data_IF_834508710101
#
_entry.id   IF_834508710101
#
_cell.length_a   1.000
_cell.length_b   1.000
_cell.length_c   1.000
_cell.angle_alpha   90.00
_cell.angle_beta   90.00
_cell.angle_gamma   90.00
#
_symmetry.space_group_name_H-M   'P 1'
#
loop_
_entity.id
_entity.type
_entity.pdbx_description
1 polymer ?
#
# COMPACT_ATOMS: atom_id res chain seq x y z
N UNK A 1 -34.03 -13.66 21.23
CA UNK A 1 -34.41 -12.59 20.12
C UNK A 1 -32.84 -12.13 19.39
N UNK A 2 -32.03 -13.45 18.72
CA UNK A 2 -30.62 -13.76 18.19
C UNK A 2 -30.67 -12.33 17.21
N UNK A 3 -30.18 -11.18 17.61
CA UNK A 3 -29.68 -10.42 16.80
C UNK A 3 -29.00 -10.45 16.02
N UNK A 4 -29.22 -10.37 14.24
CA UNK A 4 -28.78 -10.79 13.45
C UNK A 4 -27.71 -9.50 13.29
N UNK A 5 -26.54 -9.35 14.30
CA UNK A 5 -25.62 -8.74 13.87
C UNK A 5 -24.91 -9.04 12.23
N UNK A 6 -24.60 -8.30 11.11
CA UNK A 6 -23.95 -8.43 10.64
C UNK A 6 -22.29 -8.18 10.38
N UNK A 7 -22.64 -7.03 11.15
CA UNK A 7 -21.14 -6.16 11.37
C UNK A 7 -21.28 -5.87 12.92
N UNK A 8 -20.07 -5.54 13.08
CA UNK A 8 -19.83 -5.30 14.68
C UNK A 8 -18.27 -4.52 14.68
N UNK A 9 -18.38 -3.47 14.84
CA UNK A 9 -17.58 -2.83 15.72
C UNK A 9 -16.96 -2.59 16.73
N UNK A 10 -15.90 -2.78 18.05
CA UNK A 10 -15.66 -2.86 18.97
C UNK A 10 -14.66 -1.46 18.94
N UNK A 11 -14.92 -0.71 20.18
CA UNK A 11 -13.71 0.25 20.22
C UNK A 11 -13.85 0.54 21.90
N UNK A 12 -12.70 -0.16 22.67
CA UNK A 12 -12.95 0.42 23.95
C UNK A 12 -12.72 1.84 24.23
N UNK A 13 -13.32 2.73 25.35
CA UNK A 13 -13.03 3.76 25.60
C UNK A 13 -11.60 3.67 26.59
N UNK A 14 -10.80 4.74 26.46
CA UNK A 14 -9.56 4.66 26.71
C UNK A 14 -9.01 4.88 28.39
N UNK A 15 -10.39 4.82 28.86
CA UNK A 15 -10.44 5.06 30.40
C UNK A 15 -11.02 4.04 31.43
N UNK A 16 -11.52 2.71 30.80
CA UNK A 16 -11.90 2.05 31.72
C UNK A 16 -11.00 0.64 31.64
N UNK A 17 -10.46 0.13 32.75
CA UNK A 17 -9.65 -0.93 32.79
C UNK A 17 -10.82 -2.20 32.89
N UNK A 18 -10.85 -2.44 31.68
CA UNK A 18 -10.81 -3.99 32.18
C UNK A 18 -10.83 -4.36 30.17
N UNK A 19 -10.24 -5.53 29.89
CA UNK A 19 -10.83 -5.67 28.40
C UNK A 19 -11.84 -6.34 28.57
N UNK A 20 -13.21 -5.74 27.47
CA UNK A 20 -14.26 -6.43 27.69
C UNK A 20 -14.17 -8.24 27.54
N UNK A 21 -14.30 -8.80 27.81
CA UNK A 21 -14.25 -10.65 27.01
C UNK A 21 -15.34 -10.61 26.41
N UNK A 22 -15.45 -10.31 25.52
CA UNK A 22 -16.75 -10.19 24.22
C UNK A 22 -16.70 -11.69 24.07
N UNK A 23 -18.21 -12.31 24.32
CA UNK A 23 -18.65 -13.17 24.05
C UNK A 23 -19.28 -13.79 22.73
N UNK A 24 -17.97 -13.48 21.71
CA UNK A 24 -18.51 -13.49 20.59
C UNK A 24 -19.28 -14.58 19.86
N UNK A 25 -18.86 -15.40 20.65
CA UNK A 25 -19.83 -17.25 20.16
C UNK A 25 -21.12 -16.65 20.15
N UNK A 26 -21.72 -15.74 20.10
CA UNK A 26 -23.56 -15.86 19.95
C UNK A 26 -23.42 -14.99 18.39
N UNK A 27 -22.60 -14.71 17.70
CA UNK A 27 -22.35 -13.92 16.32
C UNK A 27 -22.25 -14.70 14.85
N UNK A 28 -22.65 -15.66 14.80
CA UNK A 28 -22.45 -16.98 13.68
C UNK A 28 -22.72 -16.39 12.26
N UNK A 29 -23.46 -15.05 12.26
CA UNK A 29 -23.69 -14.84 11.06
C UNK A 29 -22.86 -13.65 10.90
N UNK A 30 -22.03 -13.24 11.25
CA UNK A 30 -20.82 -12.09 11.71
C UNK A 30 -20.72 -12.02 9.81
N UNK A 31 -20.30 -10.87 9.25
CA UNK A 31 -19.61 -10.68 8.25
C UNK A 31 -18.69 -9.56 8.25
N UNK A 32 -18.58 -8.72 9.28
CA UNK A 32 -17.84 -7.46 9.01
C UNK A 32 -17.05 -7.68 10.84
N UNK A 33 -15.74 -7.17 11.28
CA UNK A 33 -15.69 -7.76 12.27
C UNK A 33 -14.61 -6.81 12.82
N UNK A 34 -14.67 -5.57 12.88
CA UNK A 34 -13.79 -4.14 13.75
C UNK A 34 -13.24 -4.35 15.45
N UNK A 35 -12.46 -4.13 15.27
CA UNK A 35 -11.78 -4.35 17.08
C UNK A 35 -10.94 -3.64 16.94
N UNK A 36 -10.70 -2.90 17.44
CA UNK A 36 -9.74 -1.56 18.17
C UNK A 36 -9.10 -1.42 19.76
N UNK A 37 -8.19 -1.40 19.83
CA UNK A 37 -7.05 -1.45 21.22
C UNK A 37 -7.79 -2.69 21.97
N UNK A 38 -7.59 -3.93 21.57
CA UNK A 38 -8.04 -5.38 21.94
C UNK A 38 -6.64 -6.19 21.84
N UNK A 39 -7.02 -7.04 23.38
CA UNK A 39 -5.74 -8.07 23.01
C UNK A 39 -6.24 -8.93 22.45
N UNK A 40 -5.55 -9.42 20.82
CA UNK A 40 -6.04 -10.74 20.04
C UNK A 40 -4.83 -11.89 20.04
N UNK A 41 -5.15 -12.74 20.45
CA UNK A 41 -4.41 -14.25 20.94
C UNK A 41 -4.42 -14.94 19.03
N UNK A 42 -3.38 -15.76 19.05
CA UNK A 42 -2.90 -16.27 18.30
C UNK A 42 -4.21 -17.28 18.20
N UNK A 43 -4.55 -17.85 19.19
CA UNK A 43 -5.36 -19.10 19.17
C UNK A 43 -7.06 -18.70 18.41
N UNK A 44 -7.25 -17.17 19.26
CA UNK A 44 -7.87 -16.43 18.67
C UNK A 44 -8.10 -16.38 16.70
N UNK A 45 -7.17 -16.15 16.27
CA UNK A 45 -6.94 -15.75 14.78
C UNK A 45 -7.26 -16.70 14.18
N UNK A 46 -6.37 -18.26 14.35
CA UNK A 46 -6.80 -19.31 14.20
C UNK A 46 -8.18 -20.41 14.04
N UNK A 47 -8.57 -20.10 15.05
CA UNK A 47 -10.16 -20.32 15.12
C UNK A 47 -11.19 -19.12 14.41
N UNK A 48 -10.86 -18.12 14.20
CA UNK A 48 -11.61 -17.13 13.32
C UNK A 48 -12.35 -17.73 12.24
N UNK A 49 -12.31 -18.87 11.12
CA UNK A 49 -13.31 -19.40 10.48
C UNK A 49 -14.43 -20.49 11.43
N UNK A 50 -13.76 -21.14 12.25
CA UNK A 50 -14.99 -21.75 12.94
C UNK A 50 -15.98 -20.63 13.86
N UNK A 51 -15.59 -19.63 14.49
CA UNK A 51 -16.19 -18.57 15.36
C UNK A 51 -17.00 -18.06 13.94
N UNK A 52 -16.65 -17.89 13.28
CA UNK A 52 -17.25 -16.64 12.04
C UNK A 52 -17.21 -17.23 11.02
N UNK A 53 -17.85 -18.19 10.82
CA UNK A 53 -17.72 -19.03 9.00
C UNK A 53 -18.43 -18.24 8.19
N UNK A 54 -19.18 -17.07 7.96
CA UNK A 54 -19.14 -15.76 6.84
C UNK A 54 -18.48 -14.62 7.54
N UNK A 55 -17.43 -14.69 8.37
CA UNK A 55 -16.76 -13.71 8.16
C UNK A 55 -15.77 -13.04 6.59
N UNK A 56 -15.81 -11.97 6.18
CA UNK A 56 -16.02 -11.11 4.78
C UNK A 56 -14.85 -10.20 4.75
N UNK A 57 -14.91 -9.68 6.11
CA UNK A 57 -14.35 -8.28 6.79
C UNK A 57 -13.83 -8.07 7.96
N UNK A 58 -12.41 -8.01 8.07
CA UNK A 58 -11.41 -8.26 9.60
C UNK A 58 -10.80 -7.02 9.15
N UNK A 59 -11.37 -5.63 10.64
CA UNK A 59 -10.03 -4.75 10.66
C UNK A 59 -9.60 -4.92 12.40
N UNK A 60 -8.72 -5.01 12.47
CA UNK A 60 -7.91 -5.01 13.69
C UNK A 60 -6.87 -3.36 13.27
N UNK A 61 -7.26 -2.74 14.64
CA UNK A 61 -6.76 -1.06 14.56
C UNK A 61 -5.99 -1.14 15.65
N UNK A 62 -4.79 -0.90 15.83
CA UNK A 62 -3.92 -0.81 17.46
C UNK A 62 -3.97 -1.66 18.59
N UNK A 63 -4.39 -3.05 17.78
CA UNK A 63 -4.40 -4.30 18.38
C UNK A 63 -3.19 -4.80 19.03
N UNK A 64 -3.42 -5.52 20.38
CA UNK A 64 -2.07 -6.00 20.74
C UNK A 64 -2.13 -7.63 20.91
N UNK A 65 -1.54 -7.86 20.15
CA UNK A 65 -0.68 -9.16 19.29
C UNK A 65 0.56 -9.81 19.25
N UNK A 66 0.41 -10.86 19.09
CA UNK A 66 2.54 -11.58 19.70
C UNK A 66 2.78 -10.97 18.37
N UNK A 67 4.33 -11.24 18.34
CA UNK A 67 4.95 -10.57 16.84
C UNK A 67 4.71 -11.58 16.11
N UNK A 68 4.29 -12.41 16.27
CA UNK A 68 3.78 -13.48 14.54
C UNK A 68 2.85 -13.81 14.89
N UNK A 69 1.94 -14.11 13.52
CA UNK A 69 0.75 -14.38 13.59
C UNK A 69 0.50 -14.94 12.65
N UNK A 70 -0.89 -15.81 12.57
CA UNK A 70 -1.59 -16.93 11.21
C UNK A 70 -3.25 -16.22 10.95
N UNK A 71 -3.33 -15.86 10.11
CA UNK A 71 -4.66 -15.44 9.97
C UNK A 71 -4.98 -16.91 8.86
N UNK A 72 -6.21 -17.72 9.26
CA UNK A 72 -7.25 -17.79 8.24
C UNK A 72 -8.53 -18.04 8.02
N UNK A 73 -8.98 -17.75 7.18
CA UNK A 73 -10.16 -17.64 6.60
C UNK A 73 -10.80 -17.51 5.25
N UNK A 74 -11.41 -18.59 5.56
CA UNK A 74 -11.96 -18.80 3.26
C UNK A 74 -12.92 -18.33 3.29
N UNK A 75 -13.55 -16.98 4.02
CA UNK A 75 -14.71 -16.55 3.62
C UNK A 75 -14.25 -14.84 3.45
N UNK A 76 -13.07 -14.64 3.96
CA UNK A 76 -12.09 -13.16 4.42
C UNK A 76 -11.69 -12.61 3.25
N UNK A 77 -12.22 -11.60 2.71
CA UNK A 77 -12.23 -10.85 1.61
C UNK A 77 -11.71 -9.32 1.50
N UNK A 78 -11.63 -8.71 2.94
CA UNK A 78 -11.03 -7.51 3.37
C UNK A 78 -10.31 -7.99 4.27
N UNK A 79 -9.01 -7.41 4.42
CA UNK A 79 -8.42 -7.73 5.74
C UNK A 79 -7.58 -6.08 5.91
N UNK A 80 -7.39 -5.38 7.11
CA UNK A 80 -7.04 -4.07 7.72
C UNK A 80 -6.43 -4.37 8.92
N UNK A 81 -4.99 -3.85 8.41
CA UNK A 81 -4.11 -3.56 9.80
C UNK A 81 -3.67 -2.14 10.09
N UNK A 82 -3.98 -1.81 11.31
CA UNK A 82 -3.40 -0.14 11.76
C UNK A 82 -3.20 0.25 12.92
N UNK A 83 -2.12 0.66 12.61
CA UNK A 83 -0.92 0.87 13.75
C UNK A 83 -0.90 -0.51 14.77
N UNK A 84 -0.48 -1.69 14.14
CA UNK A 84 0.15 -2.58 15.10
C UNK A 84 1.91 -2.91 14.63
N UNK A 85 2.23 -1.94 15.72
CA UNK A 85 4.01 -2.13 15.62
C UNK A 85 4.79 -2.81 15.96
N UNK A 86 4.26 -3.91 16.87
CA UNK A 86 4.83 -5.06 17.41
C UNK A 86 5.04 -6.47 16.43
N UNK A 87 4.43 -6.00 15.43
CA UNK A 87 4.33 -7.12 14.53
C UNK A 87 5.63 -7.20 13.40
N UNK A 88 6.09 -8.51 13.75
CA UNK A 88 7.38 -8.93 12.93
C UNK A 88 7.02 -9.86 11.70
N UNK A 89 6.07 -10.71 11.90
CA UNK A 89 5.46 -11.37 11.09
C UNK A 89 4.04 -12.09 10.97
N UNK A 90 3.35 -11.65 9.66
CA UNK A 90 2.33 -12.35 9.10
C UNK A 90 2.13 -13.22 8.24
N UNK A 91 1.38 -14.38 9.32
CA UNK A 91 1.34 -15.16 7.59
C UNK A 91 -0.55 -15.56 7.22
N UNK A 92 -0.85 -15.25 6.12
CA UNK A 92 -2.05 -15.00 5.90
C UNK A 92 -2.66 -16.43 4.90
N UNK A 93 -3.47 -16.91 5.18
CA UNK A 93 -3.91 -18.50 4.82
C UNK A 93 -5.77 -17.75 4.28
N UNK A 94 -5.74 -17.07 3.32
CA UNK A 94 -7.33 -16.73 3.55
C UNK A 94 -7.55 -16.86 1.28
N UNK A 95 -7.95 -17.68 1.00
CA UNK A 95 -7.76 -18.01 -0.77
C UNK A 95 -8.92 -17.00 -1.65
N UNK A 96 -10.03 -16.23 -0.88
CA UNK A 96 -11.13 -15.47 -1.42
C UNK A 96 -10.68 -13.84 -0.81
N UNK A 97 -9.47 -13.97 -0.32
CA UNK A 97 -8.75 -12.21 0.04
C UNK A 97 -8.51 -11.34 -1.44
N UNK A 98 -9.23 -10.23 -1.45
CA UNK A 98 -9.37 -9.57 -2.60
C UNK A 98 -8.76 -8.15 -1.95
N UNK A 99 -8.30 -7.50 -0.75
CA UNK A 99 -8.02 -6.70 -0.42
C UNK A 99 -6.84 -7.22 1.00
N UNK A 100 -6.19 -6.18 1.07
CA UNK A 100 -5.41 -6.27 2.72
C UNK A 100 -4.82 -4.99 2.51
N UNK A 101 -5.08 -3.94 3.53
CA UNK A 101 -4.70 -3.21 3.89
C UNK A 101 -3.15 -3.00 5.41
N UNK A 102 -2.62 -2.56 4.94
CA UNK A 102 -1.50 -2.81 6.28
C UNK A 102 -0.92 -0.81 6.25
N UNK A 103 -0.74 -0.67 7.62
CA UNK A 103 -0.35 0.42 8.07
C UNK A 103 0.15 0.23 10.12
N UNK A 104 2.16 -0.54 9.53
CA UNK A 104 2.45 -0.90 10.66
C UNK A 104 4.29 -0.88 10.32
N UNK A 105 5.11 -1.60 11.36
CA UNK A 105 6.40 -1.82 10.70
C UNK A 105 6.43 -2.08 9.00
N UNK A 106 7.60 -1.24 8.86
CA UNK A 106 8.27 -1.66 7.35
C UNK A 106 9.23 -2.90 7.66
N UNK A 107 9.28 -3.62 8.76
CA UNK A 107 10.53 -4.97 9.05
C UNK A 107 9.45 -6.24 8.91
N UNK A 108 8.27 -5.84 8.93
CA UNK A 108 7.23 -7.30 9.20
C UNK A 108 7.36 -7.75 8.21
N UNK A 109 7.44 -9.82 7.85
CA UNK A 109 7.41 -10.06 6.93
C UNK A 109 6.21 -10.35 7.14
N UNK A 110 5.26 -10.27 5.60
CA UNK A 110 3.93 -10.28 5.22
C UNK A 110 4.15 -11.54 3.74
N UNK A 111 3.31 -12.63 4.72
CA UNK A 111 3.36 -14.26 3.33
C UNK A 111 1.93 -14.13 3.15
N UNK A 112 1.80 -14.43 2.07
CA UNK A 112 0.28 -15.08 1.65
C UNK A 112 0.33 -16.30 1.23
N UNK A 113 -0.07 -17.07 2.33
CA UNK A 113 0.36 -18.85 2.08
C UNK A 113 -0.91 -18.87 0.92
N UNK A 114 -2.57 -18.53 1.07
CA UNK A 114 -3.11 -18.78 0.16
C UNK A 114 -4.02 -17.21 -0.01
N UNK A 115 -4.22 -16.61 -1.12
CA UNK A 115 -5.04 -15.43 -2.10
C UNK A 115 -5.55 -15.64 -2.93
N UNK A 116 -6.22 -14.86 -3.31
CA UNK A 116 -6.76 -14.37 -4.71
C UNK A 116 -5.86 -13.87 -5.36
N UNK A 117 -6.07 -14.51 -7.01
CA UNK A 117 -5.42 -13.72 -8.24
C UNK A 117 -5.34 -12.38 -8.56
N UNK A 118 -6.64 -11.73 -7.73
CA UNK A 118 -6.67 -10.47 -7.28
C UNK A 118 -6.63 -9.69 -6.79
N UNK A 119 -5.62 -10.09 -5.40
CA UNK A 119 -5.08 -9.37 -4.10
C UNK A 119 -4.71 -8.20 -4.53
N UNK A 120 -5.34 -7.27 -4.62
CA UNK A 120 -4.71 -5.34 -4.20
C UNK A 120 -4.37 -5.25 -2.44
N UNK A 121 -2.49 -5.11 -2.61
CA UNK A 121 -2.41 -5.05 -1.59
C UNK A 121 -1.99 -3.71 -0.90
N UNK A 122 -2.32 -2.81 -0.32
CA UNK A 122 -2.18 -1.30 0.39
C UNK A 122 -1.59 -1.48 1.76
N UNK A 123 -0.44 -0.29 1.30
CA UNK A 123 0.53 -0.77 2.32
C UNK A 123 1.18 0.67 2.90
N UNK A 124 1.29 1.09 3.99
CA UNK A 124 1.59 2.15 4.72
C UNK A 124 2.68 2.16 6.02
N UNK A 125 3.63 2.02 5.02
CA UNK A 125 4.27 1.28 6.38
C UNK A 125 4.96 2.70 7.16
N UNK A 126 4.84 2.43 8.59
CA UNK A 126 5.11 3.41 9.34
C UNK A 126 6.72 4.05 9.44
N UNK A 127 7.32 5.06 10.07
CA UNK A 127 8.34 5.28 10.21
C UNK A 127 8.25 5.52 11.36
N UNK A 128 9.86 4.35 11.75
CA UNK A 128 9.95 4.54 13.19
C UNK A 128 10.93 6.00 13.38
N UNK A 129 10.06 7.00 14.40
CA UNK A 129 10.78 8.30 14.34
C UNK A 129 12.35 8.34 14.93
N UNK A 130 12.52 7.14 16.01
CA UNK A 130 13.64 7.03 17.05
C UNK A 130 15.12 6.02 15.97
N UNK A 131 15.04 5.49 14.54
CA UNK A 131 16.07 4.87 13.83
C UNK A 131 16.19 5.40 12.46
N UNK A 132 15.78 6.28 12.63
CA UNK A 132 15.56 6.60 10.83
C UNK A 132 15.65 6.04 9.67
N UNK A 133 14.80 6.29 8.56
CA UNK A 133 14.82 5.64 7.28
C UNK A 133 14.85 3.95 7.45
N UNK A 134 13.31 3.62 6.96
CA UNK A 134 12.88 2.31 6.27
C UNK A 134 13.81 2.40 4.85
N UNK A 135 13.76 1.31 4.56
CA UNK A 135 13.77 0.38 2.95
C UNK A 135 13.37 0.21 2.75
N UNK A 136 12.48 0.77 1.96
CA UNK A 136 11.71 0.55 1.29
C UNK A 136 11.53 -0.94 0.33
N UNK A 137 12.69 -0.90 -0.48
CA UNK A 137 13.24 -2.09 -1.38
C UNK A 137 12.94 -3.15 -0.05
N UNK A 138 13.91 -3.66 1.14
CA UNK A 138 13.49 -4.36 1.96
C UNK A 138 11.84 -4.92 2.30
N UNK A 139 11.50 -3.79 2.45
CA UNK A 139 9.99 -3.99 2.97
C UNK A 139 8.91 -4.67 2.14
N UNK A 140 9.48 -3.90 0.77
CA UNK A 140 8.76 -4.99 -0.55
C UNK A 140 9.17 -6.63 -0.80
N UNK A 141 10.56 -6.46 -0.40
CA UNK A 141 11.33 -7.79 -0.48
C UNK A 141 10.49 -9.03 0.81
N UNK A 142 10.32 -7.98 1.88
CA UNK A 142 9.67 -8.64 3.42
C UNK A 142 8.01 -9.15 2.88
N UNK A 143 7.57 -8.67 1.26
CA UNK A 143 5.73 -9.21 0.96
C UNK A 143 6.40 -10.66 0.10
N UNK A 144 6.18 -12.16 1.12
CA UNK A 144 6.31 -13.04 0.19
C UNK A 144 4.51 -13.63 -0.62
N UNK A 145 3.98 -13.27 -1.61
CA UNK A 145 3.02 -13.88 -2.07
C UNK A 145 3.39 -15.20 -2.76
N UNK A 146 2.38 -16.35 -2.74
CA UNK A 146 2.47 -17.69 -3.21
C UNK A 146 2.38 -17.08 -5.01
N UNK A 147 1.35 -15.99 -5.23
CA UNK A 147 1.11 -15.43 -6.75
C UNK A 147 1.50 -14.31 -7.07
N UNK A 148 1.86 -13.85 -8.04
CA UNK A 148 1.92 -12.42 -8.49
C UNK A 148 0.64 -11.46 -7.80
N UNK A 149 1.01 -10.12 -7.30
CA UNK A 149 -0.04 -9.27 -6.76
C UNK A 149 -0.95 -8.73 -7.62
N UNK A 150 -2.25 -8.76 -7.77
CA UNK A 150 -2.70 -7.89 -9.27
C UNK A 150 -2.31 -6.43 -8.98
N UNK A 151 -1.98 -5.75 -8.33
CA UNK A 151 -1.55 -4.32 -7.57
C UNK A 151 -0.74 -4.50 -6.00
N UNK A 152 0.06 -3.54 -5.96
CA UNK A 152 0.45 -2.84 -5.07
C UNK A 152 0.29 -1.38 -4.66
N UNK A 153 -0.74 -1.17 -3.83
CA UNK A 153 -0.42 0.35 -3.70
C UNK A 153 0.31 0.83 -2.31
N UNK A 154 1.06 2.10 -2.61
CA UNK A 154 2.09 2.41 -1.38
C UNK A 154 1.82 3.84 -1.57
N UNK A 155 1.67 4.28 0.02
CA UNK A 155 1.30 5.43 0.89
C UNK A 155 2.85 5.62 1.52
N UNK A 156 3.62 6.38 1.08
CA UNK A 156 4.95 7.07 1.86
C UNK A 156 4.79 7.91 2.34
N UNK A 157 4.71 7.69 3.67
CA UNK A 157 4.86 9.30 4.49
C UNK A 157 6.02 10.01 4.68
N UNK A 158 6.45 11.38 3.74
CA UNK A 158 7.38 12.01 3.79
C UNK A 158 7.80 12.74 5.20
N UNK A 159 8.77 12.18 6.32
CA UNK A 159 9.45 12.31 6.95
C UNK A 159 10.65 13.53 6.62
N UNK A 160 10.92 14.67 7.18
CA UNK A 160 11.98 15.32 6.68
C UNK A 160 13.20 14.19 6.93
N UNK A 161 14.23 13.81 5.51
CA UNK A 161 14.91 13.33 5.22
C UNK A 161 15.03 12.29 4.69
N UNK A 162 14.09 12.25 3.37
CA UNK A 162 14.08 11.36 2.65
C UNK A 162 15.34 11.07 1.21
N UNK A 163 15.73 12.50 1.30
CA UNK A 163 16.60 13.30 0.60
C UNK A 163 17.92 11.81 0.76
N UNK A 164 18.20 11.80 2.13
CA UNK A 164 19.47 10.71 2.53
C UNK A 164 18.85 9.43 2.18
N UNK A 165 17.74 8.71 2.52
CA UNK A 165 17.46 7.67 1.71
C UNK A 165 17.52 7.56 -0.15
N UNK A 166 17.36 8.68 -0.34
CA UNK A 166 17.31 8.24 -2.35
C UNK A 166 19.23 8.34 -2.28
N UNK A 167 19.99 9.11 -1.45
CA UNK A 167 21.73 9.00 -1.66
C UNK A 167 22.32 7.76 -0.84
N UNK A 168 21.38 7.24 -0.30
CA UNK A 168 21.94 6.03 0.79
C UNK A 168 21.97 4.57 -0.18
N UNK A 169 21.79 4.88 -1.72
CA UNK A 169 21.52 3.60 -2.71
C UNK A 169 22.80 3.09 -3.09
N UNK A 170 23.64 2.16 -1.60
CA UNK A 170 24.45 2.07 -2.12
C UNK A 170 23.57 0.52 -3.28
N UNK A 171 25.08 0.20 -3.74
CA UNK A 171 24.74 -1.53 -4.69
C UNK A 171 24.32 -2.44 -4.20
N UNK A 172 22.56 -2.52 -4.54
CA UNK A 172 22.35 -3.53 -3.51
C UNK A 172 21.99 -4.46 -5.23
N UNK A 173 23.06 -5.51 -4.82
CA UNK A 173 23.27 -6.52 -6.11
C UNK A 173 22.20 -7.63 -6.31
N UNK A 174 21.22 -7.58 -5.31
CA UNK A 174 19.69 -8.20 -5.55
C UNK A 174 18.93 -7.53 -6.83
N UNK A 175 18.43 -8.43 -7.75
CA UNK A 175 17.15 -8.21 -8.50
C UNK A 175 15.61 -7.74 -8.13
N UNK A 176 15.44 -6.77 -7.81
CA UNK A 176 14.05 -5.70 -7.48
C UNK A 176 13.11 -7.00 -7.65
N UNK A 177 12.35 -6.92 -5.91
CA UNK A 177 11.35 -7.66 -6.62
C UNK A 177 10.13 -6.69 -7.41
N UNK A 178 9.74 -8.02 -8.38
CA UNK A 178 9.04 -7.38 -9.40
C UNK A 178 7.53 -7.07 -9.04
N UNK A 179 6.66 -6.42 -8.98
CA UNK A 179 5.17 -6.20 -8.97
C UNK A 179 4.35 -5.60 -10.47
N UNK A 180 3.49 -6.17 -10.53
CA UNK A 180 2.16 -5.93 -11.82
C UNK A 180 2.18 -4.62 -12.05
N UNK A 181 1.76 -4.09 -10.87
CA UNK A 181 1.30 -2.61 -10.28
C UNK A 181 1.83 -1.92 -9.04
N UNK A 182 2.41 -0.34 -9.47
CA UNK A 182 2.94 0.20 -8.67
C UNK A 182 1.50 1.53 -8.24
N UNK A 183 0.63 1.42 -7.39
CA UNK A 183 -0.81 2.58 -7.55
C UNK A 183 0.14 3.33 -6.10
N UNK A 184 -0.03 4.82 -6.04
CA UNK A 184 0.32 5.64 -5.90
C UNK A 184 -0.26 6.88 -5.54
N UNK A 185 -0.80 6.85 -3.69
CA UNK A 185 -1.79 7.65 -3.57
C UNK A 185 -1.48 9.22 -2.67
N UNK A 186 0.19 9.39 -2.58
CA UNK A 186 0.92 10.47 -2.21
C UNK A 186 2.03 10.47 -2.92
N UNK A 187 2.55 11.93 -2.92
CA UNK A 187 3.92 12.42 -3.27
C UNK A 187 4.92 13.00 -2.49
N UNK A 188 5.90 13.78 -2.91
CA UNK A 188 6.42 15.14 -2.29
C UNK A 188 5.61 15.89 -2.13
N UNK A 189 5.99 17.02 -1.22
CA UNK A 189 5.21 18.15 -1.90
C UNK A 189 5.95 19.18 -2.35
N UNK A 190 7.58 18.87 -2.33
CA UNK A 190 8.46 19.89 -3.20
C UNK A 190 8.86 19.22 -4.76
N UNK A 191 8.33 19.76 -5.40
CA UNK A 191 9.07 19.87 -6.73
C UNK A 191 10.68 19.38 -7.10
N UNK A 192 11.66 20.17 -6.51
CA UNK A 192 13.21 19.49 -5.93
C UNK A 192 12.98 17.86 -5.79
N UNK A 193 12.25 17.39 -5.20
CA UNK A 193 12.11 15.84 -4.37
C UNK A 193 12.09 15.17 -5.39
N UNK A 194 10.96 15.37 -6.32
CA UNK A 194 9.96 14.57 -7.32
C UNK A 194 11.19 13.25 -8.43
N UNK A 195 12.30 14.10 -9.14
CA UNK A 195 12.83 12.85 -9.93
C UNK A 195 13.52 12.29 -8.79
N UNK A 196 14.21 12.23 -7.72
CA UNK A 196 14.89 11.34 -6.57
C UNK A 196 13.65 10.75 -6.07
N UNK A 197 13.07 11.05 -5.84
CA UNK A 197 11.50 10.56 -5.13
C UNK A 197 10.96 8.94 -6.25
N UNK A 198 10.89 9.22 -7.37
CA UNK A 198 10.50 8.15 -8.45
C UNK A 198 11.79 7.51 -8.83
N UNK A 199 13.31 7.65 -8.68
CA UNK A 199 13.97 7.21 -9.05
C UNK A 199 14.50 6.26 -7.88
N UNK A 200 14.00 6.64 -6.99
CA UNK A 200 14.22 5.30 -5.71
C UNK A 200 12.95 4.65 -5.44
N UNK A 201 11.82 4.81 -6.05
CA UNK A 201 10.78 3.90 -5.98
C UNK A 201 10.74 3.17 -6.89
N UNK A 202 11.08 3.42 -8.35
CA UNK A 202 11.82 2.96 -9.32
C UNK A 202 13.01 1.44 -8.99
N UNK A 203 13.77 2.38 -8.47
CA UNK A 203 14.64 0.78 -7.81
C UNK A 203 14.43 0.07 -7.24
N UNK A 204 13.33 0.49 -6.12
CA UNK A 204 13.22 -0.69 -4.97
C UNK A 204 12.46 -1.84 -5.79
N UNK A 205 11.60 -1.55 -6.83
CA UNK A 205 10.47 -2.48 -7.43
C UNK A 205 10.26 -2.58 -8.51
N UNK A 206 11.05 -1.80 -9.81
CA UNK A 206 10.37 -1.85 -10.73
C UNK A 206 9.44 -2.34 -11.43
N UNK A 207 8.22 -1.71 -11.21
CA UNK A 207 7.41 -2.17 -11.66
C UNK A 207 6.59 -2.07 -12.84
N UNK A 208 5.55 -2.87 -13.24
CA UNK A 208 5.49 -2.83 -14.52
C UNK A 208 4.87 -1.89 -15.74
N UNK A 209 3.84 -1.37 -14.31
CA UNK A 209 3.09 -0.28 -14.54
C UNK A 209 3.02 0.64 -13.29
N UNK A 210 2.69 1.93 -13.32
CA UNK A 210 2.69 2.66 -12.54
C UNK A 210 1.60 3.54 -12.35
N UNK A 211 0.69 3.93 -11.52
CA UNK A 211 -0.79 4.11 -11.23
C UNK A 211 -0.76 5.18 -10.46
N UNK A 212 -1.32 6.30 -10.77
CA UNK A 212 -1.17 7.95 -9.93
C UNK A 212 -2.79 7.81 -9.41
N UNK A 213 -3.16 7.37 -8.20
CA UNK A 213 -4.49 7.46 -7.94
C UNK A 213 -4.94 8.91 -7.22
N UNK A 214 -6.39 9.92 -8.03
CA UNK A 214 -6.41 10.95 -7.26
C UNK A 214 -7.43 10.99 -6.36
N UNK A 215 -7.78 10.40 -5.02
CA UNK A 215 -8.84 10.32 -3.70
C UNK A 215 -8.73 11.61 -3.10
N UNK A 216 -7.60 12.33 -2.97
CA UNK A 216 -7.26 12.99 -1.93
C UNK A 216 -6.39 14.50 -2.54
N UNK A 217 -6.25 15.70 -2.24
CA UNK A 217 -5.34 16.62 -2.52
C UNK A 217 -4.67 16.31 -1.94
N UNK A 218 -3.35 15.84 -2.01
CA UNK A 218 -1.86 15.00 -1.83
C UNK A 218 -0.70 15.52 -2.69
N UNK A 219 -1.62 16.49 -3.42
CA UNK A 219 0.21 17.05 -4.20
C UNK A 219 0.67 16.12 -5.59
N UNK A 220 -0.55 15.28 -5.53
CA UNK A 220 0.00 14.23 -6.70
C UNK A 220 -0.56 14.42 -7.83
N UNK A 221 -1.04 15.48 -8.55
CA UNK A 221 -1.46 16.43 -9.82
C UNK A 221 0.19 16.91 -10.46
N UNK A 222 0.54 17.99 -9.59
CA UNK A 222 1.65 18.34 -10.05
C UNK A 222 3.05 17.03 -10.08
N UNK A 223 2.91 15.88 -9.45
CA UNK A 223 3.76 15.02 -9.43
C UNK A 223 3.49 14.20 -10.65
N UNK A 224 2.45 13.76 -11.05
CA UNK A 224 1.92 12.95 -12.57
C UNK A 224 2.28 13.86 -13.51
N UNK A 225 2.23 15.13 -13.87
CA UNK A 225 2.66 15.75 -14.62
C UNK A 225 4.02 15.78 -14.86
N UNK A 226 4.66 16.39 -13.63
CA UNK A 226 6.21 16.36 -13.95
C UNK A 226 6.79 14.51 -14.49
N UNK A 227 6.19 13.45 -13.51
CA UNK A 227 6.66 12.42 -14.30
C UNK A 227 5.98 12.07 -15.80
N UNK A 228 4.91 12.51 -16.06
CA UNK A 228 4.73 12.28 -17.65
C UNK A 228 5.49 13.24 -18.48
N UNK A 229 5.58 14.56 -18.35
CA UNK A 229 6.71 14.79 -18.91
C UNK A 229 8.44 14.29 -18.84
N UNK A 230 8.65 13.91 -17.85
CA UNK A 230 9.72 12.79 -17.41
C UNK A 230 10.30 11.85 -18.40
N UNK A 231 9.06 11.30 -18.36
CA UNK A 231 8.72 10.10 -19.41
C UNK A 231 8.54 10.46 -20.81
N UNK A 232 8.19 11.09 -21.22
CA UNK A 232 7.98 11.53 -22.83
C UNK A 232 9.20 12.37 -23.30
N UNK A 233 10.45 12.60 -22.26
CA UNK A 233 11.79 12.92 -22.94
C UNK A 233 11.93 14.34 -22.64
N UNK A 234 10.84 15.41 -22.57
CA UNK A 234 10.74 16.51 -22.38
C UNK A 234 11.61 17.15 -21.52
N UNK A 235 11.99 17.09 -20.12
CA UNK A 235 12.66 17.12 -19.30
C UNK A 235 13.84 16.63 -18.80
N UNK A 236 14.13 15.47 -20.03
CA UNK A 236 15.60 14.56 -19.94
C UNK A 236 17.08 15.01 -19.90
N UNK A 237 16.96 16.37 -20.34
CA UNK A 237 18.08 17.07 -20.80
C UNK A 237 18.48 18.10 -19.72
N UNK A 238 17.51 18.70 -19.25
CA UNK A 238 17.64 19.97 -17.35
C UNK A 238 17.80 18.71 -16.73
N UNK A 239 17.37 17.73 -16.60
CA UNK A 239 18.12 16.97 -15.53
C UNK A 239 19.42 16.41 -15.82
N UNK A 240 19.64 15.84 -17.07
CA UNK A 240 21.24 15.45 -17.21
C UNK A 240 21.97 16.78 -16.91
N UNK A 241 21.69 17.56 -17.17
CA UNK A 241 22.92 18.80 -16.50
C UNK A 241 22.70 18.78 -15.23
N UNK A 242 22.00 18.80 -14.18
CA UNK A 242 21.56 18.74 -12.82
C UNK A 242 22.02 17.49 -12.34
N UNK A 243 21.97 15.93 -12.86
CA UNK A 243 22.57 15.19 -12.08
C UNK A 243 23.80 14.41 -12.84
N UNK A 244 23.84 15.07 -13.52
CA UNK A 244 25.43 14.72 -14.50
C UNK A 244 25.43 12.83 -15.12
N UNK A 245 26.75 12.45 -15.53
CA UNK A 245 26.90 11.28 -16.37
C UNK A 245 26.64 9.85 -15.31
N UNK A 246 25.66 9.83 -14.57
CA UNK A 246 25.56 8.77 -13.64
C UNK A 246 24.50 7.78 -15.01
N UNK A 247 25.35 6.58 -15.11
CA UNK A 247 24.07 5.62 -15.76
C UNK A 247 22.49 5.20 -15.04
N UNK A 248 21.65 6.37 -15.36
CA UNK A 248 19.90 6.15 -14.74
C UNK A 248 19.56 5.22 -15.90
N UNK A 249 18.71 4.06 -14.76
CA UNK A 249 18.10 3.34 -15.79
C UNK A 249 16.43 4.01 -16.68
N UNK A 250 16.71 4.75 -16.19
CA UNK A 250 15.38 6.07 -17.05
C UNK A 250 16.13 6.22 -18.03
N UNK A 251 17.34 6.17 -18.75
CA UNK A 251 17.70 6.09 -20.01
C UNK A 251 17.18 5.18 -21.38
N UNK A 252 16.95 3.66 -20.82
CA UNK A 252 16.50 2.48 -21.52
C UNK A 252 15.00 3.07 -21.01
N UNK A 253 14.14 3.23 -20.09
CA UNK A 253 12.76 3.29 -19.63
C UNK A 253 11.92 4.14 -20.65
N UNK A 254 10.62 3.51 -21.74
CA UNK A 254 9.88 3.77 -22.30
C UNK A 254 8.49 3.75 -21.90
N UNK A 255 7.92 4.87 -22.20
CA UNK A 255 6.38 4.43 -21.61
C UNK A 255 5.70 3.91 -23.17
N UNK A 256 4.87 2.46 -22.99
CA UNK A 256 5.12 1.95 -24.12
C UNK A 256 3.33 2.95 -24.08
N UNK A 257 2.53 3.04 -22.91
CA UNK A 257 0.48 3.31 -23.20
C UNK A 257 0.16 3.95 -21.53
N UNK A 258 -0.42 5.19 -21.92
CA UNK A 258 -0.50 5.82 -20.98
C UNK A 258 -2.60 5.41 -20.93
N UNK A 259 -3.29 5.04 -19.70
CA UNK A 259 -4.68 4.99 -19.46
C UNK A 259 -4.87 5.94 -18.32
N UNK A 260 -6.15 5.96 -18.64
CA UNK A 260 -6.77 7.10 -17.88
C UNK A 260 -8.11 6.51 -17.19
N UNK A 261 -8.63 6.58 -16.36
CA UNK A 261 -9.79 6.45 -15.61
C UNK A 261 -10.86 7.02 -16.12
N UNK A 262 -10.73 8.49 -16.17
CA UNK A 262 -11.76 9.45 -16.68
C UNK A 262 -11.96 9.55 -18.62
N UNK A 263 -12.62 10.58 -19.04
CA UNK A 263 -12.48 10.86 -19.91
C UNK A 263 -11.54 11.77 -20.31
N UNK A 264 -10.73 11.83 -21.57
CA UNK A 264 -10.05 12.52 -21.89
C UNK A 264 -10.51 13.29 -23.13
N UNK A 265 -10.57 14.64 -23.25
CA UNK A 265 -10.61 15.18 -25.07
C UNK A 265 -9.29 15.39 -25.45
N UNK A 266 -9.32 14.72 -26.81
CA UNK A 266 -8.27 14.42 -27.26
C UNK A 266 -7.47 16.06 -27.80
N UNK A 267 -8.46 16.91 -28.33
CA UNK A 267 -8.03 18.50 -28.33
C UNK A 267 -7.16 19.16 -26.80
N UNK A 268 -7.64 18.98 -25.80
CA UNK A 268 -6.81 19.60 -24.54
C UNK A 268 -5.32 18.86 -24.06
N UNK A 269 -4.81 19.13 -23.75
CA UNK A 269 -3.10 19.00 -22.92
C UNK A 269 -3.35 17.92 -21.45
N UNK A 270 -2.51 17.49 -21.54
CA UNK A 270 -2.16 16.17 -20.36
C UNK A 270 -2.55 17.22 -19.49
N UNK A 271 -1.61 18.41 -19.08
CA UNK A 271 -1.65 18.79 -17.70
C UNK A 271 -3.15 20.03 -17.68
N UNK A 272 -3.50 20.53 -18.90
CA UNK A 272 -4.65 21.31 -18.63
C UNK A 272 -6.00 20.41 -18.03
N UNK A 273 -6.17 19.04 -18.57
CA UNK A 273 -6.61 17.75 -18.16
C UNK A 273 -6.41 17.43 -16.91
N UNK A 274 -5.63 17.02 -16.37
CA UNK A 274 -5.32 16.73 -15.02
C UNK A 274 -5.66 17.81 -13.94
N UNK A 275 -5.47 18.80 -14.20
CA UNK A 275 -5.45 20.37 -13.15
C UNK A 275 -7.30 20.10 -13.14
N UNK A 276 -7.93 19.87 -14.61
CA UNK A 276 -9.06 20.48 -14.63
C UNK A 276 -9.81 18.99 -13.39
N UNK A 277 -9.58 18.20 -13.24
CA UNK A 277 -10.09 16.90 -12.98
C UNK A 277 -10.56 16.93 -11.23
N UNK A 278 -11.69 16.87 -10.74
CA UNK A 278 -12.43 16.86 -9.61
C UNK A 278 -11.91 15.19 -8.93
N UNK A 279 -11.44 16.44 -7.61
CA UNK A 279 -11.56 14.93 -7.01
C UNK A 279 -12.71 14.23 -6.69
N UNK A 280 -13.24 12.96 -6.80
CA UNK A 280 -14.32 12.46 -6.57
C UNK A 280 -13.97 11.94 -5.23
N UNK A 281 -15.56 11.86 -4.40
CA UNK A 281 -15.56 11.47 -2.86
C UNK A 281 -15.65 9.65 -3.27
N UNK A 282 -16.03 9.24 -4.37
CA UNK A 282 -17.16 7.78 -4.28
C UNK A 282 -15.72 6.88 -5.26
N UNK A 283 -15.77 7.38 -6.62
CA UNK A 283 -15.06 6.52 -7.42
C UNK A 283 -13.42 7.38 -8.12
N UNK A 284 -12.32 6.96 -7.00
CA UNK A 284 -11.27 7.40 -7.44
C UNK A 284 -10.96 7.81 -8.85
N UNK A 285 -10.25 8.79 -9.20
CA UNK A 285 -9.64 8.81 -10.68
C UNK A 285 -8.31 8.69 -10.60
N UNK A 286 -7.61 7.99 -11.98
CA UNK A 286 -6.05 7.50 -11.73
C UNK A 286 -5.67 7.30 -13.32
N UNK A 287 -4.32 8.01 -13.32
CA UNK A 287 -3.20 7.85 -14.41
C UNK A 287 -2.54 6.82 -14.53
N UNK A 288 -2.39 6.02 -15.37
CA UNK A 288 -1.41 4.82 -15.61
C UNK A 288 -0.64 4.77 -16.28
N UNK A 289 0.73 4.67 -15.99
CA UNK A 289 1.80 4.45 -17.04
C UNK A 289 2.48 2.84 -17.18
N UNK A 290 2.40 2.53 -17.94
CA UNK A 290 3.02 1.03 -18.37
C UNK A 290 4.04 1.19 -18.74
N UNK A 291 5.25 0.71 -18.35
CA UNK A 291 6.44 1.05 -18.87
C UNK A 291 7.29 -0.08 -19.29
N UNK A 292 8.63 0.03 -20.36
CA UNK A 292 9.34 -0.91 -20.39
C UNK A 292 10.77 -0.56 -20.46
N UNK A 293 11.51 -1.15 -19.88
CA UNK A 293 13.30 -1.07 -19.85
C UNK A 293 13.98 -1.49 -20.86
#
# INVERSE_FOLDING_TARGET
>A
MLQILRTYSYVPFPYFGSPIKLNLDSFTRLRCLRLWNTDVTDKWLLDLSHKFPFLEHLELCCCSMSERITISGAQLMILEFTNDSDLKEVNIDAPNLLSFDYCGDHRAIISFLTSSDHLVFNASPVHEFTHGYYSLREFIQNIKPQKVLASLSLSVYHSNGIEQNCLSIQQVSSIPPSIKCLELDSSPRNETLYFRYMDWLLFCCCPKTISFVFQYECGLKPFTVFIYELLMGRKKQELFDYFGDTKCWWHDLKIVKVTYSFNVDENVDFKTTLNALLLPTDDPESVSFSLEL
#
